data_IF_932229022357
#
_entry.id   IF_932229022357
#
_cell.length_a   1.000
_cell.length_b   1.000
_cell.length_c   1.000
_cell.angle_alpha   90.00
_cell.angle_beta   90.00
_cell.angle_gamma   90.00
#
_symmetry.space_group_name_H-M   'P 1'
#
loop_
_entity.id
_entity.type
_entity.pdbx_description
1 polymer ?
#
# COMPACT_ATOMS: atom_id res chain seq x y z
N UNK A 1 -2.79 -10.84 15.04
CA UNK A 1 -4.25 -10.04 14.32
C UNK A 1 -5.50 -11.51 14.36
N UNK A 2 -6.32 -11.76 14.56
CA UNK A 2 -7.55 -12.36 14.44
C UNK A 2 -8.04 -12.73 13.41
N UNK A 3 -8.63 -13.99 13.23
CA UNK A 3 -9.54 -14.29 11.70
C UNK A 3 -10.56 -12.72 11.65
N UNK A 4 -11.19 -12.20 12.41
CA UNK A 4 -12.27 -11.74 11.92
C UNK A 4 -11.58 -10.37 11.63
N UNK A 5 -10.31 -9.72 12.12
CA UNK A 5 -9.73 -8.86 11.98
C UNK A 5 -9.52 -9.02 9.88
N UNK A 6 -8.93 -10.25 10.11
CA UNK A 6 -8.10 -10.45 8.39
C UNK A 6 -9.19 -10.11 7.42
N UNK A 7 -10.58 -10.95 7.95
CA UNK A 7 -12.10 -11.18 7.11
C UNK A 7 -12.10 -9.39 6.61
N UNK A 8 -12.21 -8.64 8.17
CA UNK A 8 -12.68 -7.40 7.70
C UNK A 8 -11.89 -6.35 6.73
N UNK A 9 -10.48 -6.91 7.10
CA UNK A 9 -9.30 -5.82 6.02
C UNK A 9 -9.84 -6.55 4.67
N UNK A 10 -9.58 -7.77 4.14
CA UNK A 10 -10.20 -8.48 3.15
C UNK A 10 -11.38 -7.50 2.37
N UNK A 11 -12.52 -7.87 3.18
CA UNK A 11 -13.78 -7.39 2.91
C UNK A 11 -13.20 -5.87 2.09
N UNK A 12 -12.95 -4.73 3.33
CA UNK A 12 -12.86 -3.35 2.96
C UNK A 12 -11.50 -3.35 1.79
N UNK A 13 -10.44 -3.96 1.91
CA UNK A 13 -9.93 -3.79 0.55
C UNK A 13 -10.39 -4.17 -0.72
N UNK A 14 -10.83 -5.28 -1.12
CA UNK A 14 -11.93 -5.79 -2.10
C UNK A 14 -12.91 -4.56 -2.04
N UNK A 15 -14.02 -3.72 -1.69
CA UNK A 15 -14.31 -2.63 -1.84
C UNK A 15 -13.52 -1.31 -2.72
N UNK A 16 -12.21 -1.02 -1.92
CA UNK A 16 -11.29 0.10 -2.71
C UNK A 16 -10.30 -0.81 -3.88
N UNK A 17 -10.56 -2.22 -4.46
CA UNK A 17 -10.07 -2.40 -5.02
C UNK A 17 -10.61 -2.28 -6.52
N UNK A 18 -11.88 -1.77 -6.39
CA UNK A 18 -12.99 -2.13 -7.48
C UNK A 18 -12.65 -0.87 -8.24
N UNK A 19 -12.29 0.33 -7.48
CA UNK A 19 -11.21 1.47 -8.14
C UNK A 19 -10.17 2.00 -7.40
N UNK A 20 -8.77 0.68 -8.18
CA UNK A 20 -7.73 0.46 -7.42
C UNK A 20 -7.10 2.27 -8.00
N UNK A 21 -7.13 2.86 -8.92
CA UNK A 21 -6.47 4.18 -9.47
C UNK A 21 -7.21 5.63 -8.62
N UNK A 22 -8.84 5.44 -8.47
CA UNK A 22 -9.32 6.81 -7.68
C UNK A 22 -8.91 6.42 -6.05
N UNK A 23 -8.94 5.06 -5.46
CA UNK A 23 -8.56 5.19 -4.13
C UNK A 23 -7.05 5.56 -3.99
N UNK A 24 -5.79 5.20 -4.81
CA UNK A 24 -4.84 5.78 -5.16
C UNK A 24 -4.21 6.84 -5.03
N UNK A 25 -5.18 7.69 -5.67
CA UNK A 25 -5.09 9.05 -6.20
C UNK A 25 -5.56 9.50 -5.04
N UNK A 26 -6.72 9.60 -4.07
CA UNK A 26 -7.35 9.97 -3.09
C UNK A 26 -5.96 9.79 -1.47
N UNK A 27 -5.48 8.72 -1.93
CA UNK A 27 -3.90 7.99 -1.27
C UNK A 27 -3.36 9.10 -1.19
N UNK A 28 -2.85 9.14 -2.33
CA UNK A 28 -1.01 10.74 -2.72
C UNK A 28 -1.63 11.82 -2.62
N UNK A 29 -2.64 12.42 -2.72
CA UNK A 29 -3.61 13.53 -3.00
C UNK A 29 -4.06 14.29 -1.26
N UNK A 30 -4.22 12.94 -0.60
CA UNK A 30 -3.94 12.97 1.25
C UNK A 30 -2.91 13.55 1.72
N UNK A 31 -2.02 12.39 1.28
CA UNK A 31 -0.78 12.43 1.80
C UNK A 31 0.48 13.55 1.42
N UNK A 32 0.26 14.44 0.16
CA UNK A 32 0.70 15.40 0.10
C UNK A 32 0.04 16.79 0.36
N UNK A 33 -1.29 16.59 0.76
CA UNK A 33 -1.84 18.03 1.49
C UNK A 33 -1.22 17.73 3.22
N UNK A 34 -1.00 16.37 3.87
CA UNK A 34 -0.82 16.61 5.59
C UNK A 34 0.78 16.92 5.16
N UNK A 35 1.59 16.32 3.98
CA UNK A 35 3.05 16.26 4.29
C UNK A 35 3.61 16.77 3.01
N UNK A 36 3.79 18.42 2.63
CA UNK A 36 3.91 18.48 1.34
C UNK A 36 5.33 17.83 1.00
N UNK A 37 6.08 18.38 1.80
CA UNK A 37 7.81 17.59 1.95
C UNK A 37 7.96 16.45 1.15
N UNK A 38 6.84 15.70 1.02
CA UNK A 38 6.85 14.19 1.06
C UNK A 38 6.95 13.85 -0.38
N UNK A 39 6.26 15.04 -1.51
CA UNK A 39 5.68 15.25 -2.71
C UNK A 39 7.52 14.96 -3.51
N UNK A 40 8.25 15.57 -3.05
CA UNK A 40 9.92 15.89 -3.40
C UNK A 40 10.38 14.51 -3.39
N UNK A 41 10.15 13.17 -2.53
CA UNK A 41 10.40 11.55 -2.64
C UNK A 41 9.92 11.11 -3.77
N UNK A 42 8.72 11.43 -4.10
CA UNK A 42 8.13 10.83 -5.89
C UNK A 42 8.77 11.40 -6.80
N UNK A 43 9.85 11.01 -7.10
CA UNK A 43 10.51 11.32 -8.74
C UNK A 43 9.79 10.48 -10.00
N UNK A 44 9.18 9.93 -9.46
CA UNK A 44 8.44 8.66 -10.68
C UNK A 44 7.21 9.16 -11.08
N UNK A 45 6.72 8.72 -12.05
CA UNK A 45 5.55 9.23 -12.54
C UNK A 45 4.65 8.11 -12.01
N UNK A 46 3.92 9.42 -11.42
CA UNK A 46 3.15 9.04 -10.33
C UNK A 46 1.86 8.40 -10.72
N UNK A 47 1.26 7.76 -12.31
CA UNK A 47 0.55 6.54 -12.51
C UNK A 47 0.84 5.81 -12.40
N UNK A 48 2.50 5.50 -12.69
CA UNK A 48 3.02 4.12 -12.13
C UNK A 48 3.63 3.77 -10.72
N UNK A 49 3.42 5.02 -9.94
CA UNK A 49 3.90 4.32 -8.54
C UNK A 49 2.51 4.81 -7.97
N UNK A 50 1.64 4.84 -8.79
CA UNK A 50 -0.79 3.96 -7.60
C UNK A 50 -0.57 2.67 -8.29
N UNK A 51 0.12 2.77 -9.42
CA UNK A 51 -0.06 1.27 -9.42
C UNK A 51 0.58 0.17 -8.83
N UNK A 52 2.29 0.67 -8.42
CA UNK A 52 2.94 -0.52 -7.36
C UNK A 52 2.37 0.10 -6.33
N UNK A 53 1.65 1.02 -5.21
CA UNK A 53 1.23 1.43 -4.34
C UNK A 53 0.23 0.14 -4.20
N UNK A 54 -0.90 0.18 -4.96
CA UNK A 54 -1.81 -1.10 -4.67
C UNK A 54 -2.10 -1.89 -4.97
N UNK A 55 -0.79 -2.42 -6.13
CA UNK A 55 -0.19 -4.01 -6.00
C UNK A 55 0.45 -4.79 -4.62
N UNK A 56 1.37 -3.72 -4.05
CA UNK A 56 1.79 -4.10 -3.31
C UNK A 56 0.65 -4.42 -1.70
N UNK A 57 -0.15 -3.01 -1.38
CA UNK A 57 -1.63 -3.69 -1.00
C UNK A 57 -1.92 -4.72 -1.12
N UNK A 58 -2.14 -5.70 -2.57
CA UNK A 58 -3.08 -6.40 -2.75
C UNK A 58 -2.31 -7.38 -1.73
N UNK A 59 -0.71 -7.61 -1.98
CA UNK A 59 -0.05 -8.97 -1.87
C UNK A 59 -0.16 -8.65 -0.26
N UNK A 60 -0.16 -7.49 0.26
CA UNK A 60 -0.18 -7.45 2.01
C UNK A 60 -1.31 -7.78 2.59
N UNK A 61 -2.67 -7.45 1.85
CA UNK A 61 -3.69 -8.27 2.24
C UNK A 61 -4.02 -9.77 1.60
N UNK A 62 -3.49 -10.28 1.09
CA UNK A 62 -3.53 -11.72 0.71
C UNK A 62 -2.19 -12.42 1.85
N UNK A 63 -1.89 -11.90 2.25
CA UNK A 63 -0.37 -12.48 3.66
C UNK A 63 -0.93 -12.22 4.70
N UNK A 64 -2.14 -11.87 5.00
CA UNK A 64 -2.32 -11.17 6.50
C UNK A 64 -2.16 -12.54 7.31
N UNK A 65 -3.25 -13.61 6.65
CA UNK A 65 -2.75 -15.24 7.55
C UNK A 65 -1.39 -15.45 7.74
N UNK A 66 -0.67 -15.51 6.85
CA UNK A 66 0.82 -15.96 6.77
C UNK A 66 2.13 -14.87 7.19
N UNK A 67 2.05 -14.84 8.88
CA UNK A 67 2.89 -14.08 9.34
C UNK A 67 4.36 -14.34 8.62
N UNK A 68 4.82 -15.20 8.77
CA UNK A 68 6.41 -15.33 8.28
C UNK A 68 6.28 -14.69 7.02
N UNK A 69 5.41 -14.96 6.06
CA UNK A 69 5.93 -14.48 4.30
C UNK A 69 5.49 -12.71 4.69
N UNK A 70 4.78 -12.35 5.42
CA UNK A 70 4.69 -10.77 5.40
C UNK A 70 5.80 -10.53 6.24
N UNK A 71 6.32 -10.70 7.07
CA UNK A 71 7.73 -10.44 7.29
C UNK A 71 8.68 -9.81 6.64
N UNK A 72 9.14 -11.07 5.84
CA UNK A 72 9.84 -10.98 4.97
C UNK A 72 10.23 -9.87 3.67
N UNK A 73 8.27 -9.74 3.23
CA UNK A 73 8.33 -9.13 2.09
C UNK A 73 7.90 -7.56 2.45
N UNK A 74 8.04 -6.96 4.04
CA UNK A 74 8.08 -6.31 4.43
C UNK A 74 9.39 -5.44 4.98
N UNK A 75 10.18 -6.20 5.49
CA UNK A 75 11.70 -6.12 5.57
C UNK A 75 12.31 -5.91 4.32
N UNK A 76 12.34 -6.30 2.97
CA UNK A 76 12.73 -6.23 1.73
C UNK A 76 12.06 -4.67 1.06
N UNK A 77 10.97 -4.48 1.46
CA UNK A 77 10.06 -3.60 1.12
C UNK A 77 11.10 -2.73 2.02
N UNK A 78 11.06 -2.20 3.17
CA UNK A 78 11.80 -1.65 4.37
C UNK A 78 13.11 -1.44 3.81
N UNK A 79 13.92 -1.80 3.47
CA UNK A 79 15.77 -1.71 2.58
C UNK A 79 15.56 -1.34 1.20
N UNK A 80 14.32 -1.42 0.54
CA UNK A 80 14.47 -0.23 -0.41
C UNK A 80 13.88 1.18 -0.23
N UNK A 81 13.33 1.24 0.82
CA UNK A 81 12.96 2.57 1.13
C UNK A 81 13.50 3.47 1.81
N UNK A 82 14.68 3.15 2.09
CA UNK A 82 15.96 3.53 3.11
C UNK A 82 16.54 4.52 2.02
N UNK A 83 16.57 3.44 0.82
CA UNK A 83 17.66 4.12 -0.09
C UNK A 83 16.86 5.14 -1.19
N UNK A 84 15.36 5.87 -0.85
CA UNK A 84 14.69 6.60 -1.62
C UNK A 84 14.63 7.75 -0.98
#
# INVERSE_FOLDING_TARGET
MNPEQITRLRRGFALLAADADGFARRFYDELFRIAPDARGLFTVDMALQRTKFVTMMASLVDMLDSASQSDVAARELGERHVGY
#
